data_IF_266426293944
#
_entry.id   IF_266426293944
#
_cell.length_a   1.000
_cell.length_b   1.000
_cell.length_c   1.000
_cell.angle_alpha   90.00
_cell.angle_beta   90.00
_cell.angle_gamma   90.00
#
_symmetry.space_group_name_H-M   'P 1'
#
loop_
_entity.id
_entity.type
_entity.pdbx_description
1 polymer ?
#
# COMPACT_ATOMS: atom_id res chain seq x y z
N UNK A 1 29.73 -3.26 57.69
CA UNK A 1 29.83 -2.26 56.50
C UNK A 1 28.92 -2.95 55.24
N UNK A 2 27.38 -3.21 55.21
CA UNK A 2 26.50 -3.92 55.17
C UNK A 2 25.79 -2.65 53.75
N UNK A 3 25.11 -1.96 53.86
CA UNK A 3 24.70 -0.79 53.30
C UNK A 3 24.75 0.31 51.84
N UNK A 4 25.96 0.28 51.80
CA UNK A 4 26.72 0.83 50.63
C UNK A 4 26.79 -0.42 49.34
N UNK A 5 26.88 -1.49 49.65
CA UNK A 5 26.59 -2.48 48.14
C UNK A 5 25.12 -2.55 47.54
N UNK A 6 24.38 -2.70 48.86
CA UNK A 6 23.43 -2.82 48.00
C UNK A 6 22.67 -1.65 47.64
N UNK A 7 22.99 -0.47 48.17
CA UNK A 7 22.77 1.05 47.40
C UNK A 7 23.25 1.18 45.44
N UNK A 8 24.57 0.37 45.52
CA UNK A 8 25.02 0.59 44.12
C UNK A 8 24.73 -0.53 43.29
N UNK A 9 23.87 -1.55 43.64
CA UNK A 9 23.40 -2.57 43.31
C UNK A 9 22.08 -2.05 42.66
N UNK A 10 21.28 -1.48 43.48
CA UNK A 10 19.58 -0.55 43.36
C UNK A 10 20.18 0.60 42.24
N UNK A 11 21.08 1.36 42.60
CA UNK A 11 21.38 2.05 40.97
C UNK A 11 21.91 1.63 39.72
N UNK A 12 22.68 0.42 40.26
CA UNK A 12 23.09 -0.40 38.88
C UNK A 12 21.33 -0.66 38.24
N UNK A 13 20.74 -1.47 38.91
CA UNK A 13 19.55 -1.93 38.31
C UNK A 13 18.82 -0.99 37.77
N UNK A 14 18.84 0.29 37.95
CA UNK A 14 18.19 1.73 37.52
C UNK A 14 18.88 2.25 36.33
N UNK A 15 19.78 1.92 36.61
CA UNK A 15 21.13 2.25 35.05
C UNK A 15 20.90 1.23 34.22
N UNK A 16 20.57 -0.09 34.53
CA UNK A 16 20.35 -1.29 33.40
C UNK A 16 19.18 -0.87 32.76
N UNK A 17 18.34 0.20 33.68
CA UNK A 17 17.16 0.85 32.66
C UNK A 17 17.80 1.65 31.71
N UNK A 18 19.10 0.93 30.68
CA UNK A 18 20.16 1.36 29.88
C UNK A 18 18.57 1.76 28.40
N UNK A 19 19.01 3.01 28.03
CA UNK A 19 18.28 3.72 26.73
C UNK A 19 18.09 2.63 25.17
N UNK A 20 17.38 1.65 25.74
CA UNK A 20 17.11 0.91 24.72
C UNK A 20 15.95 1.87 24.43
N UNK A 21 15.86 2.28 22.89
CA UNK A 21 14.52 3.42 22.52
C UNK A 21 13.71 2.24 22.20
N UNK A 22 12.27 2.49 21.99
CA UNK A 22 10.94 1.92 21.86
C UNK A 22 11.38 1.29 20.38
N UNK A 23 11.02 0.10 19.78
CA UNK A 23 11.21 -0.71 18.87
C UNK A 23 9.63 -0.15 18.12
N UNK A 24 10.27 -0.19 16.62
CA UNK A 24 8.90 -0.03 16.21
C UNK A 24 8.00 -0.85 15.66
N UNK A 25 6.64 -0.92 16.00
CA UNK A 25 5.76 -1.97 15.56
C UNK A 25 5.56 -2.88 14.14
N UNK A 26 6.05 -4.02 13.79
CA UNK A 26 5.99 -4.33 12.59
C UNK A 26 4.40 -4.84 12.30
N UNK A 27 3.94 -4.01 11.76
CA UNK A 27 2.44 -3.53 10.90
C UNK A 27 2.00 -4.20 10.28
N UNK A 28 3.09 -5.61 9.55
CA UNK A 28 3.26 -6.87 8.70
C UNK A 28 3.34 -7.49 9.89
N UNK A 29 2.99 -8.04 10.99
CA UNK A 29 3.10 -8.96 11.72
C UNK A 29 2.80 -8.98 13.20
N UNK A 30 1.56 -7.97 12.92
CA UNK A 30 0.99 -7.06 14.37
C UNK A 30 0.31 -8.53 15.26
N UNK A 31 -0.18 -8.69 16.27
CA UNK A 31 -0.68 -10.06 16.64
C UNK A 31 -2.31 -9.52 16.54
N UNK A 32 -2.80 -8.57 16.11
CA UNK A 32 -4.33 -8.60 16.56
C UNK A 32 -4.84 -8.79 14.88
N UNK A 33 -3.99 -9.06 14.08
CA UNK A 33 -4.47 -9.42 12.55
C UNK A 33 -4.27 -8.13 11.65
N UNK A 34 -5.31 -7.28 10.65
CA UNK A 34 -4.87 -6.44 10.08
C UNK A 34 -4.82 -4.39 10.51
N UNK A 35 -4.02 -4.44 10.14
CA UNK A 35 -3.75 -2.92 10.12
C UNK A 35 -5.33 -2.12 9.41
N UNK A 36 -5.48 -3.05 8.73
CA UNK A 36 -6.76 -2.48 7.85
C UNK A 36 -8.24 -3.25 8.85
N UNK A 37 -8.82 -2.78 9.05
CA UNK A 37 -10.06 -2.95 10.12
C UNK A 37 -11.36 -3.45 9.37
N UNK A 38 -11.28 -2.59 7.91
CA UNK A 38 -12.47 -3.81 6.87
C UNK A 38 -12.28 -5.22 6.79
N UNK A 39 -10.72 -5.15 6.40
CA UNK A 39 -10.11 -7.12 6.38
C UNK A 39 -10.73 -8.08 6.75
N UNK A 40 -11.34 -7.40 8.18
CA UNK A 40 -11.49 -8.71 9.18
C UNK A 40 -13.28 -9.42 8.68
N UNK A 41 -13.39 -9.14 7.59
CA UNK A 41 -14.46 -9.64 6.63
C UNK A 41 -14.39 -9.66 4.92
N UNK A 42 -14.53 -10.92 4.51
CA UNK A 42 -14.44 -11.68 3.15
C UNK A 42 -14.57 -11.10 2.36
N UNK A 43 -13.33 -10.92 0.98
CA UNK A 43 -13.19 -10.13 -0.33
C UNK A 43 -13.10 -10.71 -1.30
N UNK A 44 -12.63 -10.69 -2.98
CA UNK A 44 -12.01 -11.05 -4.06
C UNK A 44 -12.30 -10.16 -5.23
N UNK A 45 -10.90 -10.34 -5.98
CA UNK A 45 -10.81 -9.20 -7.19
C UNK A 45 -11.12 -7.77 -7.17
N UNK A 46 -10.21 -7.04 -7.22
CA UNK A 46 -10.14 -5.73 -6.52
C UNK A 46 -8.89 -4.61 -6.65
N UNK A 47 -9.31 -3.37 -6.45
CA UNK A 47 -7.87 -2.65 -6.74
C UNK A 47 -7.43 -1.25 -5.76
N UNK A 48 -6.49 -0.84 -5.61
CA UNK A 48 -5.75 -0.17 -4.57
C UNK A 48 -6.50 1.50 -4.11
N UNK A 49 -7.30 2.12 -4.77
CA UNK A 49 -7.42 3.30 -4.27
C UNK A 49 -9.04 3.49 -3.95
N UNK A 50 -9.83 4.16 -3.22
CA UNK A 50 -11.00 4.48 -3.50
C UNK A 50 -11.80 4.78 -4.94
N UNK A 51 -12.55 4.86 -5.30
CA UNK A 51 -13.67 5.37 -6.07
C UNK A 51 -13.76 6.66 -6.19
N UNK A 52 -13.90 7.56 -7.00
CA UNK A 52 -14.31 8.56 -6.29
C UNK A 52 -15.79 9.27 -6.02
N UNK A 53 -16.46 8.35 -6.13
CA UNK A 53 -17.94 8.25 -6.05
C UNK A 53 -18.11 7.06 -4.74
N UNK A 54 -17.09 6.49 -4.17
CA UNK A 54 -17.43 5.97 -3.00
C UNK A 54 -17.94 6.37 -1.85
N UNK A 55 -18.83 6.04 -0.95
CA UNK A 55 -19.54 6.65 -0.17
C UNK A 55 -18.25 6.53 0.88
N UNK A 56 -17.15 5.80 1.32
CA UNK A 56 -15.86 6.12 2.19
C UNK A 56 -15.10 7.27 1.65
N UNK A 57 -15.04 7.92 1.01
CA UNK A 57 -14.73 9.44 0.22
C UNK A 57 -14.64 10.32 1.49
N UNK A 58 -13.98 10.80 1.83
CA UNK A 58 -14.26 12.16 2.73
C UNK A 58 -15.21 13.51 1.82
N UNK A 59 -15.83 13.77 2.30
CA UNK A 59 -16.92 14.77 1.42
C UNK A 59 -17.09 16.10 2.31
N UNK A 60 -16.52 16.82 3.39
CA UNK A 60 -16.48 17.96 3.69
C UNK A 60 -15.40 18.73 2.75
N UNK A 61 -15.38 20.29 2.88
CA UNK A 61 -14.47 20.80 1.94
C UNK A 61 -14.42 22.15 2.65
N UNK A 62 -13.50 22.80 2.53
CA UNK A 62 -13.27 24.15 2.74
C UNK A 62 -13.15 25.26 2.02
N UNK A 63 -13.24 26.68 2.29
CA UNK A 63 -13.48 27.19 0.84
C UNK A 63 -12.54 27.65 -0.08
N UNK A 64 -11.53 27.01 -0.23
CA UNK A 64 -10.19 26.83 -1.20
C UNK A 64 -10.49 25.68 -1.80
N UNK A 65 -11.58 24.83 -1.37
CA UNK A 65 -11.96 23.56 -2.10
C UNK A 65 -11.21 22.13 -1.74
N UNK A 66 -10.55 22.38 -0.70
CA UNK A 66 -9.93 21.79 -0.21
C UNK A 66 -10.74 20.53 0.42
N UNK A 67 -10.19 19.17 0.56
CA UNK A 67 -10.93 18.16 1.58
C UNK A 67 -10.87 18.27 2.92
N UNK A 68 -11.71 17.49 3.63
CA UNK A 68 -11.37 18.14 5.15
C UNK A 68 -11.61 16.40 6.05
N UNK A 69 -10.57 16.67 6.65
CA UNK A 69 -10.82 14.85 7.50
C UNK A 69 -10.65 15.77 8.78
N UNK A 70 -12.09 15.82 9.71
CA UNK A 70 -11.79 16.08 11.19
C UNK A 70 -10.94 15.11 11.84
N UNK A 71 -9.74 15.60 13.01
CA UNK A 71 -9.31 14.67 13.52
C UNK A 71 -9.55 15.15 15.29
N UNK A 72 -9.49 14.03 16.21
CA UNK A 72 -8.98 14.23 17.53
C UNK A 72 -8.06 13.59 18.04
N UNK A 73 -6.77 13.99 19.00
CA UNK A 73 -5.98 13.06 19.87
C UNK A 73 -6.52 12.69 20.98
N UNK A 74 -7.61 11.31 21.34
CA UNK A 74 -7.69 10.79 22.94
C UNK A 74 -6.77 10.63 23.42
N UNK A 75 -5.62 10.28 22.64
CA UNK A 75 -4.25 9.30 23.71
C UNK A 75 -3.40 10.49 24.11
N UNK A 76 -2.55 9.75 25.12
CA UNK A 76 -1.42 10.25 25.07
C UNK A 76 0.04 9.80 24.44
N UNK A 77 1.02 10.38 24.29
CA UNK A 77 2.00 10.11 23.81
C UNK A 77 3.21 10.63 24.62
N UNK A 78 4.25 10.51 24.36
CA UNK A 78 5.66 11.05 24.45
C UNK A 78 5.48 12.58 24.07
N UNK A 79 5.45 13.59 24.06
CA UNK A 79 5.73 14.94 23.44
C UNK A 79 7.10 14.64 22.40
N UNK A 80 7.96 13.49 22.38
CA UNK A 80 9.08 13.66 21.24
C UNK A 80 8.70 12.50 20.05
N UNK A 81 7.17 12.28 20.29
CA UNK A 81 6.63 11.26 19.39
C UNK A 81 5.33 12.22 18.92
N UNK A 82 4.72 13.25 19.53
CA UNK A 82 3.89 13.99 18.70
C UNK A 82 4.20 14.51 17.59
N UNK A 83 5.50 14.81 17.10
CA UNK A 83 5.69 15.40 15.95
C UNK A 83 5.96 15.00 14.55
N UNK A 84 5.64 13.28 14.91
CA UNK A 84 5.21 12.64 13.67
C UNK A 84 4.41 12.52 12.95
N UNK A 85 2.82 12.36 13.64
CA UNK A 85 1.82 12.80 13.43
C UNK A 85 1.35 14.15 12.34
N UNK A 86 2.26 15.51 13.33
CA UNK A 86 2.33 16.55 12.41
C UNK A 86 3.40 15.94 11.21
N UNK A 87 4.17 15.77 11.34
CA UNK A 87 4.72 15.52 9.84
C UNK A 87 4.32 14.64 8.81
N UNK A 88 3.68 13.79 8.88
CA UNK A 88 2.74 12.78 8.48
C UNK A 88 1.73 13.12 7.63
N UNK A 89 0.60 14.01 8.66
CA UNK A 89 -0.42 14.86 7.48
C UNK A 89 0.07 16.01 7.38
N UNK A 90 1.10 16.81 7.80
CA UNK A 90 1.89 18.09 6.56
C UNK A 90 2.47 17.22 5.57
N UNK A 91 2.82 16.39 5.46
CA UNK A 91 3.58 15.61 4.17
C UNK A 91 2.30 15.13 2.91
N UNK A 92 1.56 14.96 3.56
CA UNK A 92 -0.15 14.60 2.83
C UNK A 92 -0.67 15.87 2.19
N UNK A 93 -0.34 16.63 3.34
CA UNK A 93 -1.32 18.07 2.69
C UNK A 93 -0.22 19.00 1.73
N UNK A 94 0.80 18.67 1.26
CA UNK A 94 1.67 19.34 0.99
C UNK A 94 1.92 19.01 -0.37
N UNK A 95 1.05 17.38 -0.89
CA UNK A 95 1.40 16.84 -2.03
C UNK A 95 -0.23 16.48 -2.57
N UNK A 96 -1.20 16.95 -1.84
CA UNK A 96 -2.71 16.80 -2.15
C UNK A 96 -3.42 17.74 -1.43
N UNK A 97 -4.57 17.93 -2.18
CA UNK A 97 -5.83 18.56 -2.10
C UNK A 97 -6.65 18.21 -0.57
N UNK A 98 -6.18 17.39 0.32
CA UNK A 98 -6.10 16.77 1.77
C UNK A 98 -5.70 17.71 3.15
N UNK A 99 -6.77 17.95 3.67
CA UNK A 99 -6.00 19.02 4.98
C UNK A 99 -7.03 18.27 6.25
N UNK A 100 -5.88 17.84 6.99
CA UNK A 100 -6.19 17.56 8.58
C UNK A 100 -6.98 18.45 9.58
N UNK A 101 -8.02 18.99 9.74
CA UNK A 101 -8.30 19.92 10.79
C UNK A 101 -8.53 19.42 12.45
N UNK A 102 -8.35 19.90 13.48
CA UNK A 102 -8.90 19.52 14.43
C UNK A 102 -10.18 19.57 14.61
N UNK A 103 -11.08 18.85 14.74
CA UNK A 103 -12.51 18.68 15.12
C UNK A 103 -12.87 19.81 16.02
N UNK A 104 -13.95 20.27 16.07
CA UNK A 104 -15.05 21.13 16.54
C UNK A 104 -16.13 20.06 17.07
N UNK A 105 -16.86 20.27 16.04
CA UNK A 105 -18.21 19.23 15.93
C UNK A 105 -19.02 18.26 15.55
N UNK A 106 -17.81 18.18 14.23
CA UNK A 106 -18.35 17.98 12.83
C UNK A 106 -18.27 15.89 12.98
N UNK A 107 -19.56 15.77 12.35
CA UNK A 107 -20.10 14.01 12.79
C UNK A 107 -19.22 13.24 12.41
N UNK A 108 -18.68 12.94 11.90
CA UNK A 108 -17.64 11.98 10.75
C UNK A 108 -16.49 12.74 11.23
N UNK A 109 -15.37 11.60 11.67
CA UNK A 109 -14.25 12.35 12.15
C UNK A 109 -13.05 11.01 12.38
N UNK A 110 -11.52 11.33 12.52
CA UNK A 110 -10.79 10.13 12.93
C UNK A 110 -10.84 10.47 14.75
N UNK A 111 -10.64 9.73 15.64
CA UNK A 111 -10.23 9.43 16.72
C UNK A 111 -8.91 8.69 16.92
N UNK A 112 -7.99 9.60 17.18
CA UNK A 112 -6.31 8.78 17.39
C UNK A 112 -6.12 8.78 18.37
N UNK A 113 -6.27 6.94 18.82
CA UNK A 113 -5.94 6.38 20.05
C UNK A 113 -4.81 6.07 20.36
N UNK A 114 -4.22 5.37 21.81
CA UNK A 114 -3.05 4.92 21.76
C UNK A 114 -3.64 3.64 23.21
N UNK A 115 -3.38 2.49 22.79
CA UNK A 115 -3.79 1.43 24.14
C UNK A 115 -2.82 0.66 23.60
N UNK A 116 -2.29 -0.22 24.92
CA UNK A 116 -1.19 -1.39 24.52
C UNK A 116 -1.11 -2.69 24.59
N UNK A 117 -0.92 -3.33 23.52
CA UNK A 117 -1.18 -4.88 22.88
C UNK A 117 -2.47 -4.58 21.70
N UNK A 118 -2.72 -3.47 21.12
CA UNK A 118 -3.42 -3.21 19.64
C UNK A 118 -2.87 -3.20 18.71
N UNK A 119 -1.58 -2.30 18.80
CA UNK A 119 -0.84 -2.41 17.54
C UNK A 119 -1.27 -0.98 16.89
N UNK A 120 -1.06 -0.88 15.25
CA UNK A 120 -1.63 0.23 14.18
C UNK A 120 -2.24 -0.82 12.92
N UNK A 121 -3.57 0.58 13.32
CA UNK A 121 -4.32 0.32 12.21
C UNK A 121 -5.95 1.09 12.44
N UNK A 122 -6.31 1.03 11.26
CA UNK A 122 -7.85 2.36 10.90
C UNK A 122 -8.34 1.79 10.18
N UNK A 123 -9.27 2.37 9.25
CA UNK A 123 -10.02 2.22 8.71
C UNK A 123 -9.52 2.87 6.99
N UNK A 124 -9.72 1.96 5.78
CA UNK A 124 -10.08 3.02 4.51
C UNK A 124 -10.95 3.53 3.95
N UNK A 125 -10.78 5.08 4.64
CA UNK A 125 -11.28 6.07 4.64
C UNK A 125 -12.73 6.46 5.43
N UNK A 126 -13.47 7.08 5.37
CA UNK A 126 -14.49 7.88 6.30
C UNK A 126 -15.40 6.62 6.43
N UNK A 127 -15.91 6.56 7.44
CA UNK A 127 -16.53 5.35 8.02
C UNK A 127 -18.23 5.47 8.55
N UNK A 128 -18.25 7.09 8.34
CA UNK A 128 -19.72 7.61 8.70
C UNK A 128 -19.78 7.26 10.43
N UNK A 129 -19.73 8.52 10.95
CA UNK A 129 -19.62 8.93 12.62
C UNK A 129 -17.67 8.74 12.57
N UNK A 130 -17.20 8.09 13.99
CA UNK A 130 -16.40 8.23 14.78
C UNK A 130 -15.40 6.90 13.71
N UNK A 131 -14.52 7.49 13.49
CA UNK A 131 -13.27 6.11 13.05
C UNK A 131 -12.57 6.41 14.20
N UNK A 132 -11.92 5.12 14.02
CA UNK A 132 -9.86 5.30 14.98
C UNK A 132 -9.11 5.05 14.10
N UNK A 133 -8.16 5.50 14.57
CA UNK A 133 -6.52 5.52 13.99
C UNK A 133 -6.11 4.68 15.69
N UNK A 134 -5.88 3.95 15.38
CA UNK A 134 -4.90 3.26 16.68
C UNK A 134 -3.49 3.67 16.43
N UNK A 135 -2.46 4.03 17.02
CA UNK A 135 -1.58 4.59 16.74
C UNK A 135 -0.79 4.01 18.19
N UNK A 136 -0.68 2.57 18.95
CA UNK A 136 0.00 2.42 19.46
C UNK A 136 1.33 2.69 20.39
N UNK A 137 1.41 3.10 21.33
CA UNK A 137 2.73 3.55 21.98
C UNK A 137 2.75 3.38 23.62
N UNK A 138 4.01 2.51 23.68
CA UNK A 138 4.43 2.05 25.14
C UNK A 138 5.37 2.06 25.43
N UNK A 139 6.11 1.36 26.41
CA UNK A 139 7.43 1.45 27.10
C UNK A 139 8.40 0.50 26.55
N UNK A 140 8.19 -0.13 25.37
CA UNK A 140 8.84 -1.09 24.89
C UNK A 140 8.57 -1.06 23.00
N UNK A 141 7.49 -0.65 22.88
CA UNK A 141 6.91 -0.78 21.05
C UNK A 141 6.24 0.45 20.96
N UNK A 142 6.16 1.09 19.85
CA UNK A 142 5.66 2.27 19.12
C UNK A 142 5.23 2.25 17.73
N UNK A 143 3.65 2.33 17.43
CA UNK A 143 3.56 2.93 15.81
C UNK A 143 3.89 4.29 15.45
N UNK A 144 4.98 5.29 16.33
CA UNK A 144 5.06 6.69 15.80
C UNK A 144 6.11 7.23 15.25
N UNK A 145 6.74 6.02 14.86
CA UNK A 145 7.47 6.00 13.34
C UNK A 145 6.75 7.01 12.09
N UNK A 146 7.91 7.74 11.92
CA UNK A 146 6.81 9.02 10.80
C UNK A 146 6.50 8.13 9.55
N UNK A 147 6.94 7.04 8.80
CA UNK A 147 6.86 6.44 8.17
C UNK A 147 5.05 5.44 7.85
N UNK A 148 4.85 5.01 9.58
CA UNK A 148 4.42 4.23 9.96
C UNK A 148 2.95 5.14 10.54
N UNK A 149 2.96 6.21 10.68
CA UNK A 149 1.45 6.89 10.69
C UNK A 149 1.36 7.79 9.52
N UNK A 150 2.25 7.55 8.23
CA UNK A 150 2.22 8.22 7.11
C UNK A 150 1.07 7.30 6.26
N UNK A 151 1.93 6.03 6.69
CA UNK A 151 1.00 4.58 6.23
C UNK A 151 -0.72 4.52 6.48
N UNK A 152 -0.58 4.74 7.71
CA UNK A 152 -2.17 4.91 8.78
C UNK A 152 -2.97 6.11 8.05
N UNK A 153 -2.57 7.06 8.00
CA UNK A 153 -2.90 8.38 7.17
C UNK A 153 -3.34 8.03 5.79
N UNK A 154 -2.58 7.91 4.89
CA UNK A 154 -3.23 7.63 3.64
C UNK A 154 -4.26 5.49 3.71
N UNK A 155 -4.40 5.45 4.44
CA UNK A 155 -5.47 3.96 4.59
C UNK A 155 -6.90 5.18 4.77
N UNK A 156 -6.43 6.22 6.03
CA UNK A 156 -7.48 7.42 6.02
C UNK A 156 -8.14 8.18 5.25
N UNK A 157 -6.89 8.60 4.18
CA UNK A 157 -7.30 9.15 2.90
C UNK A 157 -8.41 8.56 2.54
N UNK A 158 -7.71 6.99 2.19
CA UNK A 158 -8.60 5.81 0.91
C UNK A 158 -7.62 5.39 0.14
N UNK A 159 -6.28 5.16 0.56
CA UNK A 159 -5.69 3.84 -0.62
C UNK A 159 -5.78 2.46 0.74
N UNK A 160 -6.10 1.48 -0.22
CA UNK A 160 -5.84 0.16 0.40
C UNK A 160 -4.16 0.23 -0.06
N UNK A 161 -3.31 -1.52 0.66
CA UNK A 161 -2.28 -2.12 0.00
C UNK A 161 -2.06 -1.98 -1.57
N UNK A 162 -0.65 -1.98 -1.62
CA UNK A 162 -0.64 -2.52 -3.52
C UNK A 162 -0.97 -3.77 -3.67
N UNK A 163 0.12 -4.61 -2.84
CA UNK A 163 -0.02 -5.94 -3.03
C UNK A 163 -1.76 -6.33 -3.25
N UNK A 164 -2.55 -5.69 -2.53
CA UNK A 164 -4.14 -5.76 -3.15
C UNK A 164 -4.67 -5.55 -4.10
N UNK A 165 -4.62 -5.72 -4.87
CA UNK A 165 -4.42 -5.03 -6.08
C UNK A 165 -5.23 -6.45 -7.01
N UNK A 166 -6.09 -6.12 -8.25
CA UNK A 166 -6.30 -7.00 -8.98
C UNK A 166 -5.10 -7.67 -10.25
N UNK A 167 -4.53 -6.48 -10.20
CA UNK A 167 -3.40 -6.70 -11.48
C UNK A 167 -1.81 -7.23 -11.13
N UNK A 168 -1.77 -7.38 -9.09
CA UNK A 168 -0.63 -7.81 -8.72
C UNK A 168 -0.13 -9.03 -9.25
N UNK A 169 -0.76 -9.88 -9.75
CA UNK A 169 -0.02 -11.27 -9.75
C UNK A 169 0.28 -11.37 -11.35
N UNK A 170 0.52 -10.27 -11.89
CA UNK A 170 2.14 -9.68 -13.01
C UNK A 170 3.06 -9.53 -12.24
N UNK A 171 3.02 -8.98 -10.87
CA UNK A 171 4.05 -8.30 -10.59
C UNK A 171 4.71 -9.00 -8.96
N UNK A 172 3.90 -9.91 -8.27
CA UNK A 172 4.33 -10.30 -7.02
C UNK A 172 3.44 -12.00 -6.96
N UNK A 173 4.79 -12.96 -6.54
CA UNK A 173 3.68 -14.13 -6.28
C UNK A 173 3.58 -14.39 -4.62
N UNK A 174 2.74 -14.31 -4.57
CA UNK A 174 1.80 -14.57 -3.23
C UNK A 174 1.72 -16.60 -2.13
N UNK A 175 2.87 -16.39 -1.18
CA UNK A 175 2.79 -17.75 -1.39
C UNK A 175 1.74 -18.11 -0.17
N UNK A 176 0.75 -18.61 -0.08
CA UNK A 176 -0.17 -19.21 0.51
C UNK A 176 0.18 -20.01 1.81
N UNK A 177 1.01 -21.06 1.40
CA UNK A 177 1.66 -22.21 1.54
C UNK A 177 2.46 -21.62 2.83
N UNK A 178 3.00 -20.46 2.63
CA UNK A 178 3.51 -19.95 4.16
C UNK A 178 2.94 -19.20 4.71
N UNK A 179 1.85 -18.76 4.67
CA UNK A 179 1.00 -17.52 5.45
C UNK A 179 0.17 -18.72 6.16
N UNK A 180 -0.27 -18.55 7.58
CA UNK A 180 -1.31 -19.38 8.39
C UNK A 180 -2.30 -18.73 8.10
N UNK A 181 -3.59 -19.82 7.92
CA UNK A 181 -4.89 -19.54 7.43
C UNK A 181 -6.07 -18.22 7.81
N UNK A 182 -4.97 -17.97 9.05
CA UNK A 182 -5.72 -16.63 9.49
C UNK A 182 -5.48 -15.26 8.93
N UNK A 183 -4.19 -15.45 8.56
CA UNK A 183 -3.73 -14.11 7.64
C UNK A 183 -4.23 -13.93 6.44
N UNK A 184 -4.36 -15.34 5.75
CA UNK A 184 -5.21 -15.44 4.47
C UNK A 184 -5.86 -14.05 3.62
N UNK A 185 -6.61 -13.31 4.67
CA UNK A 185 -7.59 -12.37 4.23
C UNK A 185 -6.55 -11.14 4.42
N UNK A 186 -5.50 -11.00 4.73
CA UNK A 186 -4.14 -10.03 4.23
C UNK A 186 -3.57 -10.18 3.40
N UNK A 187 -4.11 -10.88 2.37
CA UNK A 187 -3.76 -11.12 0.83
C UNK A 187 -4.50 -11.06 0.00
N UNK A 188 -6.32 -11.39 0.32
CA UNK A 188 -6.90 -11.08 -0.29
C UNK A 188 -6.80 -9.53 -0.84
N UNK A 189 -7.41 -9.13 -1.66
CA UNK A 189 -7.06 -7.74 -2.54
C UNK A 189 -8.21 -7.20 -1.83
N UNK A 190 -8.64 -5.65 -2.37
CA UNK A 190 -9.50 -4.83 -2.04
C UNK A 190 -10.78 -4.54 -3.01
N UNK A 191 -12.20 -4.33 -3.09
CA UNK A 191 -13.22 -4.51 -4.01
C UNK A 191 -13.00 -3.58 -5.52
N UNK A 192 -13.84 -4.04 -6.62
CA UNK A 192 -13.90 -3.56 -7.55
C UNK A 192 -14.93 -2.67 -7.83
N UNK A 193 -15.80 -3.04 -7.37
CA UNK A 193 -16.49 -1.81 -6.82
C UNK A 193 -16.51 -0.77 -6.10
N UNK A 194 -15.52 -1.14 -4.79
CA UNK A 194 -15.43 -0.06 -4.00
C UNK A 194 -14.09 0.75 -4.59
N UNK A 195 -12.80 0.26 -4.95
CA UNK A 195 -12.12 0.55 -5.51
C UNK A 195 -11.13 0.72 -7.04
N UNK A 196 -10.30 1.42 -7.44
CA UNK A 196 -9.63 1.42 -8.59
C UNK A 196 -8.66 1.40 -8.55
N UNK A 197 -7.78 1.60 -9.71
CA UNK A 197 -5.83 1.92 -10.11
C UNK A 197 -5.98 3.31 -10.58
N UNK A 198 -6.83 3.85 -11.03
CA UNK A 198 -6.64 5.28 -11.70
C UNK A 198 -5.25 5.18 -12.71
N UNK A 199 -5.12 3.65 -13.67
CA UNK A 199 -3.88 3.25 -14.42
C UNK A 199 -2.81 3.69 -14.24
N UNK A 200 -2.73 4.26 -12.71
CA UNK A 200 -1.73 4.35 -12.25
C UNK A 200 -0.78 3.24 -12.25
N UNK A 201 0.38 2.50 -12.77
CA UNK A 201 1.36 1.34 -12.42
C UNK A 201 1.47 0.60 -11.11
N UNK A 202 1.70 -0.18 -11.03
CA UNK A 202 1.87 -1.57 -9.88
C UNK A 202 3.52 -0.60 -9.36
N UNK A 203 3.28 -0.69 -7.89
CA UNK A 203 4.85 0.17 -7.33
C UNK A 203 5.42 -0.19 -6.37
N UNK A 204 5.74 -0.95 -6.78
CA UNK A 204 6.83 -1.54 -5.54
C UNK A 204 7.53 -0.56 -4.17
N UNK A 205 7.52 0.48 -4.78
CA UNK A 205 8.03 1.62 -4.39
C UNK A 205 6.81 3.12 -3.20
N UNK A 206 5.43 2.12 -3.38
CA UNK A 206 4.18 2.72 -2.56
C UNK A 206 4.57 2.17 -1.09
N UNK A 207 4.68 3.26 -0.56
CA UNK A 207 4.50 3.03 0.97
C UNK A 207 3.55 2.01 1.93
N UNK A 208 2.16 1.69 0.83
CA UNK A 208 1.06 0.89 1.09
C UNK A 208 1.34 -0.54 0.97
N UNK A 209 3.09 -0.83 0.45
CA UNK A 209 3.29 -2.60 0.35
C UNK A 209 4.06 -2.99 1.23
N UNK A 210 3.45 -4.06 1.48
CA UNK A 210 3.72 -5.13 2.70
C UNK A 210 5.51 -5.47 2.60
N UNK A 211 6.23 -5.78 3.32
CA UNK A 211 7.48 -6.67 2.91
C UNK A 211 7.22 -8.26 2.60
N UNK A 212 8.24 -8.57 1.92
CA UNK A 212 8.26 -9.44 0.98
C UNK A 212 8.03 -10.88 2.46
N UNK A 213 8.38 -10.46 3.74
CA UNK A 213 8.36 -11.78 4.69
C UNK A 213 7.16 -11.40 5.83
N UNK A 214 5.73 -10.83 5.11
CA UNK A 214 4.66 -9.68 5.87
C UNK A 214 4.05 -11.32 5.98
N UNK A 215 3.67 -11.21 7.45
CA UNK A 215 2.81 -12.38 7.88
C UNK A 215 3.19 -13.95 7.61
N UNK A 216 4.78 -13.95 7.44
CA UNK A 216 5.04 -14.96 7.13
C UNK A 216 5.47 -16.38 7.99
N UNK A 217 5.67 -17.93 7.96
CA UNK A 217 5.66 -18.53 8.71
C UNK A 217 7.50 -18.36 9.06
N UNK A 218 8.11 -18.42 10.48
CA UNK A 218 9.75 -18.15 10.56
C UNK A 218 9.92 -19.18 9.30
N UNK A 219 11.21 -18.07 9.04
CA UNK A 219 12.37 -18.03 8.03
C UNK A 219 11.68 -18.68 6.07
N UNK A 220 10.28 -18.14 6.03
CA UNK A 220 10.24 -17.85 4.98
C UNK A 220 9.65 -16.50 4.03
N UNK A 221 9.46 -16.66 3.33
CA UNK A 221 8.59 -15.40 2.29
C UNK A 221 7.02 -15.68 2.15
N UNK A 222 6.15 -14.52 2.62
CA UNK A 222 5.34 -14.68 1.82
C UNK A 222 4.77 -14.67 0.54
N UNK A 223 5.93 -13.07 0.13
CA UNK A 223 5.60 -12.65 -1.18
C UNK A 223 7.05 -12.47 -2.30
N UNK A 224 6.87 -12.89 -2.76
CA UNK A 224 7.62 -12.58 -4.18
C UNK A 224 7.72 -11.45 -5.36
N UNK A 225 8.77 -11.02 -5.58
CA UNK A 225 8.46 -10.16 -6.80
C UNK A 225 9.41 -10.64 -8.17
N UNK A 226 8.15 -10.55 -9.10
CA UNK A 226 8.34 -11.17 -10.23
C UNK A 226 9.70 -10.35 -10.61
N UNK A 227 10.20 -9.10 -10.82
CA UNK A 227 10.98 -8.61 -11.28
C UNK A 227 11.87 -8.59 -9.14
N UNK A 228 13.54 -9.67 -9.79
CA UNK A 228 13.95 -9.76 -8.51
C UNK A 228 14.47 -8.23 -7.38
N UNK A 229 14.86 -7.28 -8.82
CA UNK A 229 15.32 -5.80 -8.52
C UNK A 229 14.56 -5.23 -7.35
N UNK A 230 13.24 -5.92 -7.41
CA UNK A 230 12.54 -5.03 -5.99
C UNK A 230 12.27 -5.99 -4.64
N UNK A 231 12.74 -7.09 -4.52
CA UNK A 231 12.50 -8.08 -3.71
C UNK A 231 12.76 -7.46 -2.50
N UNK A 232 14.05 -6.49 -2.30
CA UNK A 232 14.32 -5.99 -1.14
C UNK A 232 13.90 -4.76 -1.06
N UNK A 233 13.37 -4.09 -2.20
CA UNK A 233 12.42 -2.65 -2.19
C UNK A 233 10.97 -2.83 -1.29
N UNK A 234 10.52 -3.60 -1.41
CA UNK A 234 8.93 -3.77 -1.07
C UNK A 234 9.01 -3.56 0.80
N UNK A 235 8.22 -2.79 1.27
CA UNK A 235 8.19 -2.33 2.74
C UNK A 235 9.04 -2.04 3.05
N UNK A 236 9.60 -1.56 2.72
CA UNK A 236 10.77 -0.97 3.34
C UNK A 236 11.07 1.02 3.12
N UNK A 237 10.12 1.43 2.69
CA UNK A 237 9.87 3.18 1.95
C UNK A 237 9.37 3.92 3.62
N UNK A 238 10.30 4.85 3.70
CA UNK A 238 10.23 5.84 4.34
C UNK A 238 9.55 7.45 3.94
N UNK A 239 9.06 7.20 2.93
CA UNK A 239 7.98 8.08 2.54
C UNK A 239 7.17 7.70 1.11
N UNK A 240 6.03 8.29 1.38
CA UNK A 240 4.92 7.71 0.12
C UNK A 240 5.14 7.99 -1.04
N UNK A 241 5.19 7.37 -2.12
CA UNK A 241 5.38 7.52 -3.58
C UNK A 241 4.52 9.07 -4.50
N UNK A 242 5.32 9.06 -5.42
CA UNK A 242 4.32 10.03 -6.29
C UNK A 242 3.40 9.27 -6.83
N UNK A 243 3.41 7.80 -6.70
CA UNK A 243 2.15 6.93 -7.32
C UNK A 243 0.81 7.08 -5.98
N UNK A 244 1.18 7.18 -5.03
CA UNK A 244 0.52 7.10 -4.19
C UNK A 244 -0.15 8.79 -3.64
N UNK A 245 0.46 9.65 -4.11
CA UNK A 245 -0.03 10.58 -4.10
C UNK A 245 -0.95 11.01 -5.23
N UNK A 246 -0.83 10.54 -6.93
CA UNK A 246 -1.56 10.50 -7.63
C UNK A 246 -2.76 9.84 -7.45
N UNK A 247 -2.99 8.91 -7.02
CA UNK A 247 -4.04 8.05 -6.51
C UNK A 247 -5.09 8.73 -5.74
N UNK A 248 -4.18 9.80 -4.58
CA UNK A 248 -5.10 10.39 -3.67
C UNK A 248 -5.47 11.64 -4.29
N UNK A 249 -5.19 12.38 -5.72
CA UNK A 249 -5.26 13.44 -6.41
C UNK A 249 -6.49 12.72 -6.87
N UNK A 250 -6.23 11.30 -7.48
CA UNK A 250 -7.60 10.80 -8.25
C UNK A 250 -8.86 10.61 -7.94
N UNK A 251 -8.60 9.70 -6.78
CA UNK A 251 -10.10 10.36 -5.68
C UNK A 251 -10.61 11.52 -5.54
N UNK A 252 -10.02 12.44 -5.36
CA UNK A 252 -10.52 14.04 -4.55
C UNK A 252 -10.95 14.53 -6.16
N UNK A 253 -9.83 14.45 -6.74
CA UNK A 253 -10.09 15.42 -7.80
C UNK A 253 -9.32 16.69 -7.78
N UNK A 254 -8.00 17.13 -6.80
CA UNK A 254 -7.83 17.97 -6.84
C UNK A 254 -7.21 18.80 -7.97
N UNK A 255 -7.05 19.95 -7.37
CA UNK A 255 -6.53 20.98 -8.58
C UNK A 255 -4.89 21.19 -8.77
N UNK A 256 -4.59 20.53 -8.13
CA UNK A 256 -2.73 20.55 -8.13
C UNK A 256 -2.14 19.49 -7.28
N UNK A 257 -1.30 18.56 -8.29
CA UNK A 257 -0.54 17.40 -7.58
C UNK A 257 0.92 17.30 -8.47
N UNK A 258 1.31 16.26 -7.63
CA UNK A 258 3.02 16.01 -7.60
C UNK A 258 3.11 15.78 -8.98
N UNK A 259 3.64 16.16 -10.29
CA UNK A 259 3.48 16.07 -11.64
C UNK A 259 2.95 16.57 -12.36
N UNK A 260 2.13 17.19 -11.91
CA UNK A 260 0.96 18.54 -12.68
C UNK A 260 1.51 19.50 -13.07
N UNK A 261 3.02 20.06 -13.01
CA UNK A 261 3.82 20.85 -13.30
C UNK A 261 4.19 20.59 -15.01
N UNK A 262 3.39 19.66 -15.91
CA UNK A 262 4.15 20.26 -17.25
C UNK A 262 3.78 21.02 -18.07
N UNK A 263 4.85 22.03 -17.81
CA UNK A 263 5.45 23.54 -18.46
C UNK A 263 6.44 22.91 -19.50
N UNK A 264 5.75 23.54 -20.23
CA UNK A 264 6.87 23.27 -21.49
C UNK A 264 8.10 24.03 -21.86
N UNK A 265 9.04 23.65 -21.07
CA UNK A 265 10.29 24.34 -20.24
C UNK A 265 11.32 23.69 -20.32
N UNK A 266 12.15 23.09 -21.72
CA UNK A 266 13.27 22.54 -21.83
C UNK A 266 14.11 22.59 -20.69
N UNK A 267 14.40 21.56 -19.33
CA UNK A 267 15.96 21.41 -19.57
C UNK A 267 16.55 20.09 -19.94
N UNK A 268 17.69 20.25 -19.92
CA UNK A 268 18.70 18.79 -20.20
C UNK A 268 19.81 18.74 -19.56
N UNK A 269 19.79 18.04 -18.56
CA UNK A 269 20.51 16.57 -18.43
C UNK A 269 19.79 15.15 -18.19
N UNK A 270 20.88 14.57 -18.09
CA UNK A 270 20.48 12.90 -18.46
C UNK A 270 20.66 11.73 -18.35
N UNK A 271 20.33 10.74 -18.61
CA UNK A 271 20.42 9.36 -18.27
C UNK A 271 19.67 9.11 -17.43
N UNK A 272 18.46 9.17 -17.11
CA UNK A 272 17.88 7.73 -17.14
C UNK A 272 17.11 7.12 -18.38
N UNK A 273 17.34 5.57 -18.81
CA UNK A 273 16.92 5.47 -19.77
C UNK A 273 15.30 5.33 -19.71
N UNK A 274 14.84 5.54 -20.65
CA UNK A 274 13.14 5.22 -20.47
C UNK A 274 12.40 3.66 -20.67
N UNK A 275 11.62 3.88 -19.51
CA UNK A 275 11.09 2.39 -19.53
C UNK A 275 11.15 1.42 -20.86
N UNK A 276 11.94 0.75 -21.18
CA UNK A 276 11.69 0.11 -22.70
C UNK A 276 10.96 -0.64 -23.18
N UNK A 277 9.69 -0.28 -24.00
CA UNK A 277 8.74 -0.90 -24.17
C UNK A 277 8.87 -1.65 -25.52
N UNK A 278 9.33 -3.12 -24.78
CA UNK A 278 9.97 -4.25 -25.52
C UNK A 278 8.36 -4.75 -26.20
N UNK A 279 7.29 -4.08 -27.16
CA UNK A 279 6.75 -4.18 -27.60
C UNK A 279 7.26 -5.21 -29.17
N UNK A 280 7.57 -6.72 -29.22
CA UNK A 280 8.57 -7.32 -30.31
C UNK A 280 7.98 -7.10 -31.61
N UNK A 281 7.99 -6.17 -32.31
CA UNK A 281 7.76 -5.54 -33.50
C UNK A 281 9.13 -7.09 -34.13
N UNK A 282 8.25 -8.05 -35.24
CA UNK A 282 8.88 -9.70 -35.21
C UNK A 282 10.48 -8.97 -36.21
N UNK A 283 11.76 -9.68 -35.98
CA UNK A 283 12.72 -9.62 -36.65
C UNK A 283 12.11 -10.94 -37.88
N UNK A 284 12.87 -10.82 -38.99
CA UNK A 284 12.17 -11.77 -40.13
C UNK A 284 12.46 -13.30 -39.98
N UNK A 285 11.55 -13.99 -39.61
CA UNK A 285 11.11 -14.76 -40.09
C UNK A 285 11.65 -16.58 -39.95
N UNK A 286 11.93 -16.40 -38.62
CA UNK A 286 12.85 -17.76 -38.53
C UNK A 286 12.65 -17.98 -37.26
N UNK A 287 12.44 -19.73 -36.70
CA UNK A 287 11.96 -20.04 -35.44
C UNK A 287 10.97 -19.35 -34.67
N UNK A 288 9.68 -19.59 -35.09
CA UNK A 288 8.49 -19.72 -34.57
C UNK A 288 7.95 -21.43 -34.58
N UNK A 289 7.68 -22.06 -33.24
CA UNK A 289 7.01 -23.02 -33.26
C UNK A 289 5.92 -22.94 -32.17
N UNK A 290 4.95 -23.86 -32.37
CA UNK A 290 3.66 -23.57 -31.33
C UNK A 290 4.25 -24.88 -30.28
N UNK A 291 4.31 -24.97 -29.52
CA UNK A 291 4.88 -25.75 -27.98
C UNK A 291 3.57 -26.61 -27.80
N UNK A 292 2.20 -26.64 -28.25
CA UNK A 292 1.27 -27.82 -27.82
C UNK A 292 -0.10 -27.36 -28.73
N UNK A 293 -0.46 -28.43 -29.81
CA UNK A 293 -1.34 -28.22 -30.94
C UNK A 293 -2.31 -28.66 -30.07
N UNK A 294 -2.57 -29.33 -29.61
CA UNK A 294 -3.70 -30.00 -28.41
C UNK A 294 -4.51 -28.82 -27.36
N UNK A 295 -3.43 -28.10 -26.29
CA UNK A 295 -3.93 -27.00 -26.04
C UNK A 295 -4.40 -25.92 -26.32
N UNK A 296 -4.00 -25.27 -27.59
CA UNK A 296 -4.99 -24.69 -28.76
C UNK A 296 -6.37 -24.86 -29.02
N UNK A 297 -6.76 -26.52 -29.52
CA UNK A 297 -8.08 -27.23 -29.35
C UNK A 297 -8.70 -26.46 -28.29
N UNK A 298 -8.47 -26.84 -27.42
CA UNK A 298 -9.17 -26.73 -26.13
C UNK A 298 -9.18 -25.34 -25.49
N UNK A 299 -8.87 -24.50 -25.75
CA UNK A 299 -8.65 -23.22 -25.78
C UNK A 299 -9.95 -22.11 -26.94
N UNK A 300 -9.96 -22.82 -27.97
CA UNK A 300 -10.90 -22.85 -29.49
C UNK A 300 -12.11 -23.24 -28.85
N UNK A 301 -12.10 -24.33 -28.16
CA UNK A 301 -13.30 -24.91 -27.60
C UNK A 301 -14.22 -24.79 -26.62
N UNK A 302 -13.40 -23.43 -25.31
CA UNK A 302 -13.81 -22.68 -24.89
C UNK A 302 -14.38 -21.29 -25.22
N UNK A 303 -14.10 -20.80 -26.65
CA UNK A 303 -14.36 -19.68 -26.90
C UNK A 303 -13.78 -18.79 -26.50
N UNK A 304 -12.61 -18.48 -26.02
CA UNK A 304 -11.36 -17.86 -25.23
C UNK A 304 -10.64 -17.46 -26.65
N UNK A 305 -10.90 -18.27 -27.69
CA UNK A 305 -9.92 -17.57 -28.50
C UNK A 305 -10.63 -17.34 -30.06
N UNK A 306 -10.82 -16.67 -30.96
CA UNK A 306 -11.50 -16.16 -31.60
C UNK A 306 -11.08 -16.69 -33.55
N UNK A 307 -11.14 -17.99 -33.36
CA UNK A 307 -10.31 -18.50 -34.76
C UNK A 307 -11.07 -18.81 -36.05
N UNK A 308 -11.13 -17.49 -36.63
CA UNK A 308 -11.88 -17.42 -37.77
C UNK A 308 -11.41 -18.35 -39.68
N UNK A 309 -9.72 -17.93 -38.92
CA UNK A 309 -8.87 -18.56 -39.50
C UNK A 309 -8.54 -19.87 -39.53
N UNK A 310 -8.55 -21.44 -39.62
CA UNK A 310 -8.40 -22.70 -39.05
C UNK A 310 -7.32 -23.33 -40.44
N UNK A 311 -6.46 -23.66 -40.39
CA UNK A 311 -5.74 -24.38 -41.67
C UNK A 311 -4.92 -25.62 -40.61
N UNK A 312 -4.43 -26.45 -41.43
CA UNK A 312 -3.72 -27.90 -40.42
C UNK A 312 -2.31 -27.53 -39.78
N UNK A 313 -1.97 -26.53 -39.33
CA UNK A 313 -0.28 -25.88 -38.96
C UNK A 313 -0.13 -24.97 -38.21
N UNK A 314 -1.35 -24.37 -38.01
CA UNK A 314 -1.49 -22.87 -36.85
C UNK A 314 -1.71 -22.85 -36.01
N UNK A 315 -1.54 -22.19 -34.77
CA UNK A 315 -2.77 -22.04 -33.68
C UNK A 315 -2.35 -20.44 -33.49
N UNK A 316 -3.64 -19.91 -33.52
CA UNK A 316 -3.96 -18.39 -33.20
C UNK A 316 -3.46 -17.57 -31.88
N UNK A 317 -2.37 -18.25 -31.60
CA UNK A 317 -1.65 -17.53 -30.61
C UNK A 317 -0.30 -17.12 -30.20
N UNK A 318 0.43 -17.39 -31.35
CA UNK A 318 1.80 -17.35 -30.97
C UNK A 318 2.39 -16.90 -32.64
N UNK A 319 3.30 -15.41 -32.67
CA UNK A 319 3.95 -15.27 -33.44
C UNK A 319 3.27 -14.20 -34.74
N UNK A 320 2.05 -13.80 -34.52
CA UNK A 320 1.26 -12.15 -34.84
C UNK A 320 0.70 -13.32 -36.15
N UNK A 321 -0.94 -13.18 -36.38
CA UNK A 321 -0.73 -13.36 -37.69
C UNK A 321 -0.83 -12.26 -38.84
N UNK A 322 0.45 -12.61 -39.29
CA UNK A 322 1.40 -11.66 -40.73
C UNK A 322 0.27 -11.13 -41.30
N UNK A 323 0.35 -9.60 -41.35
CA UNK A 323 0.52 -9.18 -42.58
C UNK A 323 -0.57 -9.46 -43.88
N UNK A 324 -1.97 -8.90 -43.49
CA UNK A 324 -2.88 -8.54 -44.58
C UNK A 324 -3.64 -7.15 -44.50
N UNK A 325 -3.11 -6.07 -44.93
CA UNK A 325 -3.81 -5.13 -45.76
C UNK A 325 -3.65 -6.09 -47.09
#
# INVERSE_FOLDING_TARGET
>A
MGTSFVATLLLLLSLVQITLGKKAIDIFRQKNGADILQLRNRGNKMFNALRPDSTRKWNLRDSNGNYIIPYTVAARYDPKELPSIRKARARIEANTCIRFKERTNEHDYIEIQNKAGEGCYTNVGRIGGKGILMLESNFRETCMEPETVLHELMHVVGLWHEHMRYDRDKYIRVHYENIDKEYWPQFTKVKPEIATTYNVPYDYKSIMHYDKTAFAQKGKISMETLDPNFQDVIGNQKDASPSDYKKICEIYKCSQCPGENTDDGNDTDTNIPDPVTADPSPSTGQDCQDMNAAYCRTLAGLHLLECRHFTKKQCCATCLAMNFV
#
